data_IF_942539545708
#
_entry.id   IF_942539545708
#
_cell.length_a   1.000
_cell.length_b   1.000
_cell.length_c   1.000
_cell.angle_alpha   90.00
_cell.angle_beta   90.00
_cell.angle_gamma   90.00
#
_symmetry.space_group_name_H-M   'P 1'
#
loop_
_entity.id
_entity.type
_entity.pdbx_description
1 polymer ?
#
# COMPACT_ATOMS: atom_id res chain seq x y z
N UNK A 1 -9.10 -18.99 -5.48
CA UNK A 1 -9.16 -20.45 -4.50
C UNK A 1 -11.15 -20.08 -5.07
N UNK A 2 -11.26 -21.25 -5.16
CA UNK A 2 -12.72 -21.76 -5.57
C UNK A 2 -13.33 -22.55 -4.35
N UNK A 3 -14.73 -22.57 -4.20
CA UNK A 3 -15.49 -23.07 -3.01
C UNK A 3 -16.64 -23.43 -3.52
N UNK A 4 -17.46 -24.44 -2.98
CA UNK A 4 -18.39 -24.98 -3.39
C UNK A 4 -19.92 -24.83 -2.48
N UNK A 5 -20.60 -23.97 -2.40
CA UNK A 5 -21.93 -23.47 -2.01
C UNK A 5 -22.82 -24.16 -2.23
N UNK A 6 -22.94 -25.56 -2.56
CA UNK A 6 -23.86 -26.32 -2.89
C UNK A 6 -24.64 -26.98 -1.17
N UNK A 7 -25.58 -27.63 -0.72
CA UNK A 7 -26.26 -27.73 0.34
C UNK A 7 -25.40 -28.91 1.07
N UNK A 8 -25.12 -29.54 -0.07
CA UNK A 8 -23.90 -31.11 0.26
C UNK A 8 -22.53 -30.61 0.95
N UNK A 9 -22.24 -29.31 0.46
CA UNK A 9 -20.72 -28.34 0.64
C UNK A 9 -20.22 -28.74 2.08
N UNK A 10 -19.01 -27.97 2.82
CA UNK A 10 -18.68 -27.61 3.79
C UNK A 10 -18.78 -25.92 3.90
N UNK A 11 -19.28 -25.24 2.78
CA UNK A 11 -19.43 -23.55 2.52
C UNK A 11 -20.25 -23.56 2.80
N UNK A 12 -21.03 -22.47 3.18
CA UNK A 12 -22.26 -21.68 3.31
C UNK A 12 -22.03 -20.30 3.14
N UNK A 13 -22.69 -19.79 2.46
CA UNK A 13 -23.75 -18.35 1.93
C UNK A 13 -24.81 -18.18 2.85
N UNK A 14 -24.63 -17.16 4.11
CA UNK A 14 -25.92 -16.54 4.28
C UNK A 14 -26.20 -15.22 3.92
N UNK A 15 -27.37 -14.77 3.29
CA UNK A 15 -27.73 -13.21 2.71
C UNK A 15 -28.86 -13.23 4.11
N UNK A 16 -28.49 -11.76 4.34
CA UNK A 16 -29.32 -11.38 5.78
C UNK A 16 -29.49 -9.90 5.25
N UNK A 17 -30.71 -9.19 5.74
CA UNK A 17 -31.01 -7.92 5.25
C UNK A 17 -31.34 -7.70 7.09
N UNK A 18 -30.94 -6.65 7.56
CA UNK A 18 -30.90 -5.93 8.79
C UNK A 18 -31.56 -4.82 8.92
N UNK A 19 -32.18 -4.27 10.03
CA UNK A 19 -33.22 -3.12 10.31
C UNK A 19 -32.66 -1.61 10.12
N UNK A 20 -31.04 -1.85 10.79
CA UNK A 20 -30.08 -1.38 10.65
C UNK A 20 -28.82 -1.61 10.24
N UNK A 21 -27.78 -1.17 9.66
CA UNK A 21 -26.63 -1.19 9.74
C UNK A 21 -25.82 -1.97 10.29
N UNK A 22 -25.10 -2.88 10.05
CA UNK A 22 -24.66 -4.00 11.23
C UNK A 22 -23.08 -3.48 11.28
N UNK A 23 -21.99 -3.39 12.78
CA UNK A 23 -20.95 -2.75 13.13
C UNK A 23 -20.02 -4.27 12.84
N UNK A 24 -18.62 -3.96 12.22
CA UNK A 24 -17.73 -4.99 12.59
C UNK A 24 -18.37 -5.83 13.93
N UNK A 25 -18.60 -5.34 14.83
CA UNK A 25 -19.39 -6.16 16.42
C UNK A 25 -20.22 -6.72 16.19
N UNK A 26 -20.63 -7.09 15.70
CA UNK A 26 -21.91 -7.49 15.61
C UNK A 26 -21.30 -9.23 15.16
N UNK A 27 -20.54 -9.29 13.76
CA UNK A 27 -20.15 -10.28 13.17
C UNK A 27 -19.00 -11.15 14.51
N UNK A 28 -18.47 -12.39 14.51
CA UNK A 28 -17.95 -13.14 14.85
C UNK A 28 -17.49 -13.43 16.67
N UNK A 29 -19.08 -12.90 17.03
CA UNK A 29 -18.59 -12.75 18.65
C UNK A 29 -19.81 -13.85 19.07
N UNK A 30 -19.30 -14.59 20.26
CA UNK A 30 -19.44 -16.14 21.19
C UNK A 30 -21.03 -15.96 20.88
N UNK A 31 -21.38 -14.64 21.66
CA UNK A 31 -23.26 -14.49 21.23
C UNK A 31 -23.49 -13.70 20.11
N UNK A 32 -24.42 -13.76 19.35
CA UNK A 32 -24.69 -12.20 18.26
C UNK A 32 -25.46 -11.45 19.19
N UNK A 33 -24.89 -10.34 18.83
CA UNK A 33 -25.88 -9.20 19.52
C UNK A 33 -27.33 -9.14 19.04
N UNK A 34 -28.47 -8.54 19.37
CA UNK A 34 -29.77 -8.72 19.22
C UNK A 34 -29.72 -7.21 18.57
N UNK A 35 -28.98 -6.63 18.28
CA UNK A 35 -29.22 -5.42 17.44
C UNK A 35 -27.92 -5.15 16.41
N UNK A 36 -28.26 -4.55 15.16
CA UNK A 36 -29.29 -4.63 14.65
C UNK A 36 -30.05 -5.92 14.05
N UNK A 37 -31.77 -5.98 14.82
CA UNK A 37 -32.26 -7.29 14.12
C UNK A 37 -32.40 -7.49 12.42
N UNK A 38 -32.49 -8.91 12.47
CA UNK A 38 -32.53 -9.36 10.87
C UNK A 38 -33.72 -9.35 10.79
N UNK A 39 -33.86 -8.92 9.50
CA UNK A 39 -34.91 -9.00 8.92
C UNK A 39 -35.34 -10.01 7.76
N UNK A 40 -34.68 -10.44 7.13
CA UNK A 40 -34.36 -11.27 5.97
C UNK A 40 -33.22 -12.09 6.01
N UNK A 41 -33.78 -13.46 5.88
CA UNK A 41 -32.44 -14.74 6.03
C UNK A 41 -32.93 -15.17 4.74
N UNK A 42 -31.59 -16.08 3.36
CA UNK A 42 -31.34 -16.70 2.64
C UNK A 42 -30.51 -17.51 2.84
N UNK A 43 -30.51 -18.53 2.38
CA UNK A 43 -29.38 -19.86 2.29
C UNK A 43 -28.92 -19.81 1.11
N UNK A 44 -27.97 -19.78 0.83
CA UNK A 44 -26.74 -20.32 -0.59
C UNK A 44 -27.74 -22.11 -0.63
N UNK A 45 -27.93 -22.83 -1.54
CA UNK A 45 -28.23 -24.06 -2.06
C UNK A 45 -27.38 -24.20 -2.59
N UNK A 46 -27.05 -23.46 -3.38
CA UNK A 46 -26.01 -23.71 -4.97
C UNK A 46 -25.25 -22.57 -5.18
N UNK A 47 -23.94 -22.82 -5.98
CA UNK A 47 -23.50 -21.97 -5.86
C UNK A 47 -21.45 -22.27 -6.15
N UNK A 48 -20.74 -21.06 -6.57
CA UNK A 48 -19.36 -21.81 -6.61
C UNK A 48 -18.63 -20.18 -6.46
N UNK A 49 -18.06 -19.75 -5.43
CA UNK A 49 -17.82 -18.87 -4.71
C UNK A 49 -16.33 -18.85 -5.62
N UNK A 50 -15.93 -17.78 -6.45
CA UNK A 50 -14.78 -17.62 -6.82
C UNK A 50 -14.31 -16.93 -6.06
N UNK A 51 -13.07 -16.26 -5.46
CA UNK A 51 -11.63 -15.58 -4.65
C UNK A 51 -10.94 -15.50 -5.38
N UNK A 52 -10.68 -14.51 -6.35
CA UNK A 52 -9.18 -14.06 -6.81
C UNK A 52 -8.35 -12.93 -5.88
N UNK A 53 -6.35 -13.12 -5.50
CA UNK A 53 -6.21 -12.24 -5.09
C UNK A 53 -5.26 -11.80 -6.05
N UNK A 54 -5.12 -10.55 -6.43
CA UNK A 54 -3.93 -10.18 -7.31
C UNK A 54 -2.93 -9.36 -6.23
N UNK A 55 -1.47 -8.92 -6.74
CA UNK A 55 -0.35 -7.46 -6.39
C UNK A 55 -1.41 -6.52 -6.82
N UNK A 56 -2.00 -5.63 -5.89
CA UNK A 56 -2.53 -4.11 -7.01
C UNK A 56 -1.56 -3.47 -6.94
N UNK A 57 -0.71 -3.21 -6.14
CA UNK A 57 0.65 -2.22 -6.18
C UNK A 57 2.00 -2.54 -5.16
N UNK A 58 2.42 -1.83 -5.50
CA UNK A 58 4.19 -1.96 -4.40
C UNK A 58 4.40 -0.70 -4.13
N UNK A 59 5.13 0.25 -2.73
CA UNK A 59 5.01 1.61 -2.46
C UNK A 59 5.78 1.48 -1.32
N UNK A 60 7.06 2.10 -1.05
CA UNK A 60 7.95 2.19 -0.11
C UNK A 60 7.94 2.77 0.54
N UNK A 61 6.63 3.58 0.58
CA UNK A 61 5.98 4.81 1.84
C UNK A 61 6.97 6.24 2.07
N UNK A 62 7.44 6.24 1.32
CA UNK A 62 8.27 7.41 1.66
C UNK A 62 7.43 8.93 1.39
N UNK A 63 6.25 8.44 0.19
CA UNK A 63 5.26 9.46 0.30
C UNK A 63 5.27 10.41 -1.06
N UNK A 64 5.81 9.86 -2.17
CA UNK A 64 6.57 10.46 -3.14
C UNK A 64 5.73 9.12 -4.41
N UNK A 65 5.13 9.73 -5.17
CA UNK A 65 4.58 9.10 -6.21
C UNK A 65 4.98 8.88 -7.75
N UNK A 66 5.62 7.85 -7.86
CA UNK A 66 6.50 7.37 -8.44
C UNK A 66 5.54 6.27 -9.73
N UNK A 67 4.22 5.99 -9.85
CA UNK A 67 3.95 5.06 -10.37
C UNK A 67 3.62 5.40 -11.96
N UNK A 68 3.86 6.64 -11.99
CA UNK A 68 4.65 6.99 -13.80
C UNK A 68 5.92 6.20 -14.73
N UNK A 69 6.83 5.84 -13.88
CA UNK A 69 7.96 4.72 -14.61
C UNK A 69 8.24 3.96 -13.65
N UNK A 70 7.75 2.67 -13.07
CA UNK A 70 8.39 1.59 -12.41
C UNK A 70 9.45 0.90 -12.25
N UNK A 71 10.44 1.89 -13.82
CA UNK A 71 11.58 1.65 -14.12
C UNK A 71 12.80 2.76 -14.19
N UNK A 72 12.48 3.47 -13.19
CA UNK A 72 13.90 4.70 -12.65
C UNK A 72 14.52 4.03 -11.53
N UNK A 73 15.36 4.27 -11.51
CA UNK A 73 16.68 3.67 -10.40
C UNK A 73 17.45 5.37 -10.87
N UNK A 74 17.57 5.77 -10.01
CA UNK A 74 17.97 6.99 -10.00
C UNK A 74 19.73 6.68 -9.72
N UNK A 75 19.92 5.74 -8.61
CA UNK A 75 21.19 5.85 -7.72
C UNK A 75 21.99 4.29 -9.25
N UNK A 76 21.33 3.98 -9.79
CA UNK A 76 21.63 3.08 -10.17
C UNK A 76 21.90 1.56 -9.59
N UNK A 77 21.57 0.94 -8.29
CA UNK A 77 21.86 0.25 -7.06
C UNK A 77 21.01 -0.88 -8.06
N UNK A 78 20.22 -0.90 -8.43
CA UNK A 78 18.83 -1.98 -9.16
C UNK A 78 17.68 -2.37 -8.60
N UNK A 79 17.44 -1.18 -7.36
CA UNK A 79 16.21 -0.88 -6.81
C UNK A 79 15.71 0.16 -7.26
N UNK A 80 14.17 -0.24 -8.11
CA UNK A 80 13.80 1.14 -8.92
C UNK A 80 13.34 1.80 -8.10
N UNK A 81 13.16 3.28 -8.18
CA UNK A 81 12.75 4.51 -7.01
C UNK A 81 11.59 4.27 -5.84
N UNK A 82 10.50 3.56 -6.25
CA UNK A 82 8.99 3.61 -6.11
C UNK A 82 9.17 1.95 -4.65
N UNK A 83 10.25 1.80 -4.86
CA UNK A 83 10.96 0.36 -3.66
C UNK A 83 11.87 0.99 -2.99
N UNK A 84 12.59 1.97 -3.13
CA UNK A 84 13.95 2.96 -2.80
C UNK A 84 13.69 4.11 -1.63
N UNK A 85 14.33 3.14 -0.81
CA UNK A 85 14.09 4.24 0.79
C UNK A 85 14.72 5.15 0.27
N UNK A 86 16.18 5.32 -0.52
CA UNK A 86 17.15 6.69 -0.74
C UNK A 86 17.30 6.97 -2.62
N UNK A 87 16.34 7.32 -3.01
CA UNK A 87 16.53 7.09 -4.69
C UNK A 87 17.51 7.28 -4.87
N UNK A 88 18.38 8.74 -4.96
CA UNK A 88 19.32 9.08 -5.50
C UNK A 88 20.92 8.32 -4.93
N UNK A 89 21.01 7.69 -3.40
CA UNK A 89 21.46 6.84 -3.04
C UNK A 89 22.57 7.56 -1.86
N UNK A 90 22.23 8.98 -1.40
CA UNK A 90 23.05 9.93 -0.79
C UNK A 90 23.15 9.43 0.39
N UNK A 91 22.38 8.70 1.22
CA UNK A 91 21.86 8.12 2.62
C UNK A 91 21.29 9.33 3.14
N UNK A 92 20.22 9.94 2.45
CA UNK A 92 19.14 10.70 3.35
C UNK A 92 17.68 10.12 2.99
N UNK A 93 16.87 9.70 3.42
CA UNK A 93 15.72 8.99 3.10
C UNK A 93 14.86 9.88 1.62
N UNK A 94 14.43 9.59 1.11
CA UNK A 94 13.83 10.07 -0.20
C UNK A 94 12.39 10.61 0.78
N UNK A 95 11.62 10.09 1.68
CA UNK A 95 10.98 10.81 2.80
C UNK A 95 11.27 11.79 3.27
N UNK A 96 12.31 12.21 3.44
CA UNK A 96 13.03 13.76 4.34
C UNK A 96 13.61 14.67 2.90
N UNK A 97 13.00 14.48 1.89
CA UNK A 97 13.93 15.27 0.81
C UNK A 97 12.63 15.70 -0.30
N UNK A 98 11.62 14.92 0.03
CA UNK A 98 10.43 15.62 -1.06
C UNK A 98 10.01 16.80 -0.58
N UNK A 99 9.89 17.21 -2.09
CA UNK A 99 9.77 18.19 -1.95
C UNK A 99 10.29 19.51 -2.10
N UNK A 100 11.55 19.36 -2.41
CA UNK A 100 12.61 20.17 -1.93
C UNK A 100 13.44 20.66 -3.37
N UNK A 101 13.76 21.43 -3.70
CA UNK A 101 14.89 21.55 -4.96
C UNK A 101 15.61 22.52 -4.53
N UNK A 102 16.48 22.08 -3.78
CA UNK A 102 18.05 22.90 -3.32
C UNK A 102 18.35 23.96 -4.31
N UNK A 103 19.12 23.53 -4.92
CA UNK A 103 19.80 24.23 -5.89
C UNK A 103 18.88 25.11 -7.06
N UNK A 104 18.04 24.63 -6.97
CA UNK A 104 17.10 25.31 -7.94
C UNK A 104 16.96 24.79 -9.23
N UNK A 105 17.72 23.88 -9.85
CA UNK A 105 17.99 23.30 -11.25
C UNK A 105 16.44 22.88 -11.98
N UNK A 106 15.69 22.03 -11.25
CA UNK A 106 14.30 22.11 -11.19
C UNK A 106 14.71 19.77 -11.58
N UNK A 107 15.68 19.64 -10.60
CA UNK A 107 15.66 18.08 -10.17
C UNK A 107 15.52 18.43 -8.66
N UNK A 108 14.20 17.50 -8.32
CA UNK A 108 14.32 17.65 -6.97
C UNK A 108 15.39 16.79 -5.88
N UNK A 109 15.98 17.35 -4.49
CA UNK A 109 16.80 16.49 -3.53
C UNK A 109 16.70 15.49 -4.07
N UNK A 110 15.94 14.59 -3.93
CA UNK A 110 15.40 12.79 -3.44
C UNK A 110 16.06 11.95 -5.01
N UNK A 111 16.36 13.10 -5.90
CA UNK A 111 16.34 12.92 -7.24
C UNK A 111 17.77 13.37 -7.44
N UNK A 112 18.88 14.24 -6.98
CA UNK A 112 19.79 14.83 -7.31
C UNK A 112 21.04 14.87 -5.94
N UNK A 113 22.02 13.95 -6.52
CA UNK A 113 22.99 13.94 -5.31
C UNK A 113 24.07 14.64 -5.18
N UNK A 114 23.66 15.95 -5.40
CA UNK A 114 24.67 17.14 -5.07
C UNK A 114 23.40 18.23 -4.76
N UNK A 115 22.66 18.40 -3.89
CA UNK A 115 21.72 18.70 -3.44
C UNK A 115 21.52 20.41 -4.00
N UNK A 116 22.83 20.53 -3.26
CA UNK A 116 23.34 22.05 -3.52
C UNK A 116 24.02 22.94 -4.37
N UNK A 117 24.65 21.63 -5.51
CA UNK A 117 25.01 22.34 -6.98
C UNK A 117 26.66 22.95 -6.37
N UNK A 118 27.13 22.77 -5.49
CA UNK A 118 27.92 23.32 -5.04
C UNK A 118 29.90 22.62 -5.67
N UNK A 119 29.08 21.18 -6.01
CA UNK A 119 30.29 19.96 -6.67
C UNK A 119 30.99 18.86 -5.68
N UNK A 120 30.38 18.49 -4.68
CA UNK A 120 30.51 17.71 -3.90
C UNK A 120 29.10 17.15 -3.07
N UNK A 121 29.57 15.26 -3.90
CA UNK A 121 27.68 15.09 -3.65
C UNK A 121 27.31 15.13 -2.28
N UNK A 122 26.29 14.96 -1.72
CA UNK A 122 25.57 15.49 -0.53
C UNK A 122 25.92 13.74 0.07
N UNK A 123 26.28 12.95 -0.49
CA UNK A 123 26.97 12.11 0.47
C UNK A 123 28.36 12.04 1.11
N UNK A 124 28.59 12.94 0.73
CA UNK A 124 29.87 13.47 1.03
C UNK A 124 30.55 14.46 1.73
N UNK A 125 29.00 15.06 2.59
CA UNK A 125 28.51 16.24 3.56
C UNK A 125 27.97 15.97 4.77
N UNK A 126 28.75 17.00 5.35
CA UNK A 126 27.71 16.76 6.55
C UNK A 126 26.41 17.43 7.15
N UNK A 127 25.72 16.20 7.38
CA UNK A 127 24.41 16.67 7.81
C UNK A 127 24.12 17.48 8.98
N UNK A 128 24.90 17.90 9.60
CA UNK A 128 24.90 17.96 10.77
C UNK A 128 25.67 19.19 11.50
N UNK A 129 26.99 19.94 10.09
CA UNK A 129 27.91 20.79 10.23
C UNK A 129 27.32 21.81 9.62
N UNK A 130 27.72 23.14 9.95
CA UNK A 130 27.53 24.90 9.73
C UNK A 130 29.33 25.10 9.62
N UNK A 131 29.82 24.67 8.62
CA UNK A 131 31.29 25.07 8.71
C UNK A 131 31.50 26.55 8.51
N UNK A 132 30.28 27.25 8.05
CA UNK A 132 30.82 29.02 7.74
C UNK A 132 30.16 29.67 8.53
N UNK A 133 28.84 28.51 9.56
CA UNK A 133 28.41 29.37 10.54
C UNK A 133 27.21 30.64 10.11
N UNK A 134 26.38 30.67 8.88
CA UNK A 134 25.48 31.04 8.28
C UNK A 134 23.87 30.34 8.71
N UNK A 135 24.42 29.40 9.34
CA UNK A 135 22.82 28.87 9.62
C UNK A 135 22.28 27.47 8.59
N UNK A 136 22.96 27.19 7.49
CA UNK A 136 22.34 25.96 6.38
C UNK A 136 23.64 25.13 7.10
N UNK A 137 22.53 23.85 7.10
CA UNK A 137 23.75 22.74 7.14
C UNK A 137 25.02 22.18 5.53
N UNK A 138 25.68 21.99 5.91
CA UNK A 138 26.70 21.90 4.82
C UNK A 138 26.15 21.09 3.46
N UNK A 139 25.66 19.73 3.38
CA UNK A 139 25.08 19.50 2.52
C UNK A 139 23.93 19.91 1.91
N UNK A 140 23.40 21.35 2.27
CA UNK A 140 22.76 22.35 1.64
C UNK A 140 23.38 23.77 0.87
N UNK A 141 24.08 23.95 1.49
CA UNK A 141 24.85 24.90 1.54
C UNK A 141 26.06 25.19 0.11
N UNK A 142 25.78 25.77 -1.13
CA UNK A 142 26.57 26.48 -2.29
C UNK A 142 27.71 27.06 -1.45
N UNK A 143 28.42 27.49 -0.06
CA UNK A 143 29.22 28.34 0.22
C UNK A 143 30.04 26.95 1.16
N UNK A 144 29.70 26.22 1.46
CA UNK A 144 30.33 25.17 1.81
C UNK A 144 31.41 24.36 1.04
N UNK A 145 32.37 23.54 1.44
CA UNK A 145 33.71 23.39 0.71
C UNK A 145 34.09 21.75 1.51
N UNK A 146 33.74 21.72 2.36
CA UNK A 146 33.96 19.87 3.34
C UNK A 146 33.92 19.14 2.90
N UNK A 147 34.54 18.28 1.82
CA UNK A 147 34.35 17.06 1.39
C UNK A 147 34.63 16.17 2.81
N UNK A 148 33.72 15.32 3.41
CA UNK A 148 34.37 14.33 4.31
C UNK A 148 33.66 12.92 3.55
N UNK A 149 34.67 11.91 4.52
CA UNK A 149 33.97 10.47 3.71
C UNK A 149 32.37 10.06 4.36
N UNK A 150 31.95 9.55 3.64
CA UNK A 150 30.51 8.72 3.89
C UNK A 150 30.27 8.28 5.64
N UNK A 151 29.54 9.45 6.40
CA UNK A 151 29.72 8.94 7.47
C UNK A 151 27.76 8.44 7.97
N UNK A 152 27.23 8.69 7.10
CA UNK A 152 25.62 8.58 7.20
C UNK A 152 25.52 6.30 6.96
N UNK A 153 24.64 6.49 7.85
CA UNK A 153 24.42 4.97 7.59
C UNK A 153 24.05 4.15 6.28
N UNK A 154 24.23 3.64 6.33
CA UNK A 154 23.23 2.68 4.66
C UNK A 154 21.48 2.57 5.43
N UNK A 155 21.00 3.11 4.22
CA UNK A 155 19.51 3.00 4.35
C UNK A 155 19.35 1.58 3.31
N UNK A 156 18.31 0.76 4.26
CA UNK A 156 18.10 -0.43 4.12
C UNK A 156 15.95 -0.35 2.99
N UNK A 157 16.67 -1.14 1.97
CA UNK A 157 15.25 -0.40 1.08
C UNK A 157 14.01 -1.36 2.05
N UNK A 158 12.88 -0.90 2.40
CA UNK A 158 11.61 -1.82 2.81
C UNK A 158 10.60 -1.49 1.89
N UNK A 159 9.33 -2.82 1.55
CA UNK A 159 8.29 -1.87 1.00
C UNK A 159 7.09 -2.86 1.32
N UNK A 160 6.15 -2.10 0.97
CA UNK A 160 4.99 -2.47 1.49
C UNK A 160 4.21 -3.11 -0.10
N UNK A 161 3.56 -4.11 -0.41
CA UNK A 161 2.80 -5.19 -1.32
C UNK A 161 1.24 -5.05 -1.08
N UNK A 162 0.45 -4.28 -1.84
CA UNK A 162 -0.65 -4.12 -1.79
C UNK A 162 -1.21 -5.42 -2.42
N UNK A 163 -2.83 -5.46 -2.04
CA UNK A 163 -3.05 -6.69 -2.31
C UNK A 163 -4.58 -6.17 -2.78
N UNK A 164 -5.43 -6.76 -3.87
CA UNK A 164 -6.86 -6.70 -3.86
C UNK A 164 -7.70 -8.41 -4.03
N UNK A 165 -8.41 -8.62 -3.25
CA UNK A 165 -9.43 -9.49 -3.46
C UNK A 165 -10.46 -9.05 -4.10
N UNK A 166 -10.62 -10.10 -4.96
CA UNK A 166 -12.11 -9.57 -5.78
C UNK A 166 -13.19 -11.25 -5.37
N UNK A 167 -14.56 -10.97 -5.47
CA UNK A 167 -15.33 -12.37 -5.13
C UNK A 167 -16.46 -12.36 -5.96
N UNK A 168 -16.68 -13.54 -7.22
CA UNK A 168 -17.32 -13.98 -8.13
C UNK A 168 -18.62 -15.37 -7.84
N UNK A 169 -19.78 -15.15 -7.48
CA UNK A 169 -20.07 -16.60 -7.11
C UNK A 169 -21.06 -16.40 -8.75
N UNK A 170 -20.30 -18.07 -9.24
CA UNK A 170 -21.45 -18.16 -10.35
C UNK A 170 -22.38 -18.90 -9.82
N UNK A 171 -23.45 -19.02 -10.39
CA UNK A 171 -25.03 -19.92 -10.16
C UNK A 171 -25.38 -20.23 -8.80
N UNK A 172 -25.50 -18.69 -7.90
CA UNK A 172 -25.79 -18.10 -6.54
C UNK A 172 -27.80 -18.61 -6.77
N UNK A 173 -27.97 -19.83 -6.02
CA UNK A 173 -29.36 -20.11 -5.54
C UNK A 173 -29.62 -19.67 -4.28
N UNK A 174 -30.01 -19.07 -3.76
CA UNK A 174 -30.58 -18.74 -2.06
C UNK A 174 -32.03 -18.79 -2.15
N UNK A 175 -32.07 -19.71 -0.61
CA UNK A 175 -33.64 -19.67 -0.53
C UNK A 175 -34.07 -19.42 0.87
N UNK A 176 -35.43 -18.93 1.12
CA UNK A 176 -36.07 -18.33 2.57
C UNK A 176 -36.81 -19.63 3.18
N UNK A 177 -36.48 -19.98 4.39
CA UNK A 177 -37.47 -20.32 5.60
C UNK A 177 -38.86 -20.83 4.61
N UNK A 178 -39.70 -19.97 4.09
CA UNK A 178 -40.93 -19.96 3.13
C UNK A 178 -40.35 -21.04 1.47
N UNK A 179 -39.36 -21.61 1.49
CA UNK A 179 -39.13 -22.16 0.51
C UNK A 179 -38.75 -20.92 -0.97
N UNK A 180 -39.16 -19.85 -1.11
CA UNK A 180 -39.23 -19.19 -1.80
C UNK A 180 -37.38 -19.10 -2.42
N UNK A 181 -37.48 -19.15 -3.97
CA UNK A 181 -35.77 -18.61 -4.58
C UNK A 181 -35.25 -17.29 -5.03
N UNK A 182 -34.13 -17.10 -5.09
CA UNK A 182 -33.57 -16.13 -5.97
C UNK A 182 -32.50 -16.73 -6.59
N UNK A 183 -32.29 -16.37 -7.99
CA UNK A 183 -31.02 -17.47 -8.45
C UNK A 183 -30.21 -15.90 -9.50
N UNK A 184 -28.91 -15.67 -9.44
CA UNK A 184 -28.27 -15.52 -9.60
C UNK A 184 -27.29 -16.12 -11.11
N UNK A 185 -26.88 -15.83 -12.20
CA UNK A 185 -26.08 -16.57 -12.72
C UNK A 185 -24.88 -15.93 -12.65
N UNK A 186 -24.47 -15.03 -12.44
CA UNK A 186 -23.24 -14.20 -11.79
C UNK A 186 -23.35 -13.15 -10.61
N UNK A 187 -23.31 -13.53 -9.49
CA UNK A 187 -22.98 -12.57 -8.45
C UNK A 187 -21.87 -11.82 -8.27
N UNK A 188 -21.46 -10.61 -8.25
CA UNK A 188 -20.33 -9.45 -8.38
C UNK A 188 -20.04 -8.38 -7.05
N UNK A 189 -21.06 -8.42 -6.73
CA UNK A 189 -21.53 -7.36 -5.82
C UNK A 189 -21.30 -7.58 -4.35
N UNK A 190 -19.97 -7.94 -4.21
CA UNK A 190 -19.29 -8.33 -2.38
C UNK A 190 -18.28 -7.24 -2.14
N UNK A 191 -18.38 -6.42 -3.40
CA UNK A 191 -16.65 -5.29 -2.90
C UNK A 191 -15.70 -6.16 -3.05
N UNK A 192 -14.65 -4.81 -3.04
CA UNK A 192 -13.17 -5.48 -3.62
C UNK A 192 -12.74 -5.76 -1.26
N UNK A 193 -12.11 -6.39 -1.30
CA UNK A 193 -11.32 -6.40 -0.04
C UNK A 193 -9.75 -6.22 -0.30
N UNK A 194 -9.00 -5.08 0.60
CA UNK A 194 -7.84 -4.74 0.13
C UNK A 194 -7.01 -5.23 1.48
N UNK A 195 -5.39 -5.41 0.99
CA UNK A 195 -4.96 -6.40 2.64
C UNK A 195 -3.11 -5.70 1.94
N UNK A 196 -2.18 -5.80 2.74
CA UNK A 196 -1.21 -5.15 2.98
C UNK A 196 -0.27 -5.73 3.51
N UNK A 197 1.37 -5.95 3.04
CA UNK A 197 2.30 -6.40 3.53
C UNK A 197 3.68 -6.22 3.16
N UNK A 198 4.30 -5.95 4.64
CA UNK A 198 5.57 -5.51 4.58
C UNK A 198 6.52 -5.73 3.89
N UNK A 199 7.64 -5.74 3.02
CA UNK A 199 9.32 -6.39 2.61
C UNK A 199 10.13 -5.78 2.96
N UNK A 200 11.06 -6.57 3.57
CA UNK A 200 12.33 -6.01 4.29
C UNK A 200 13.39 -6.60 3.95
#
# INVERSE_FOLDING_TARGET
YTYDLKETGTDKITYRTFDAKPTSSYFCQSVPPTTPMTLNEWTGTNGELIITVELDRKDDNDGVDEEANDALDTDGDTVPNYLDDDDDGDRIPTSEEKGKDTDSDGIPDYLDNDDDGDGILTINESKTDDDDGDGIFNYLDIDSRQSIEPNRPEITNTYTEYYKASFIINGLQLVNANGNTIQYDVYDDLGNFEDSKVIE
#
